data_IF_084818753817
#
_entry.id   IF_084818753817
#
_cell.length_a   1.000
_cell.length_b   1.000
_cell.length_c   1.000
_cell.angle_alpha   90.00
_cell.angle_beta   90.00
_cell.angle_gamma   90.00
#
_symmetry.space_group_name_H-M   'P 1'
#
loop_
_entity.id
_entity.type
_entity.pdbx_description
1 polymer ?
#
# COMPACT_ATOMS: atom_id res chain seq x y z
N UNK A 1 5.90 2.45 -11.67
CA UNK A 1 6.23 3.87 -12.07
C UNK A 1 5.20 4.37 -11.11
N UNK A 2 5.47 5.07 -10.14
CA UNK A 2 4.36 6.21 -9.45
C UNK A 2 4.81 7.84 -9.73
N UNK A 3 3.95 8.54 -10.25
CA UNK A 3 3.94 10.05 -9.29
C UNK A 3 2.86 11.00 -9.24
N UNK A 4 3.05 11.49 -8.36
CA UNK A 4 2.35 12.19 -7.13
C UNK A 4 2.70 13.67 -7.81
N UNK A 5 1.79 14.50 -6.80
CA UNK A 5 1.27 15.91 -6.84
C UNK A 5 2.41 16.61 -5.86
N UNK A 6 2.22 17.41 -5.24
CA UNK A 6 3.04 18.05 -4.26
C UNK A 6 2.77 17.64 -2.54
N UNK A 7 0.99 17.88 -2.90
CA UNK A 7 0.24 16.98 -1.52
C UNK A 7 0.16 15.68 -1.18
N UNK A 8 0.98 14.77 -2.20
CA UNK A 8 0.81 13.52 -2.30
C UNK A 8 -0.26 12.89 -2.72
N UNK A 9 -0.59 13.36 -3.92
CA UNK A 9 -1.73 12.61 -4.54
C UNK A 9 -1.46 11.87 -5.38
N UNK A 10 -1.49 10.69 -5.66
CA UNK A 10 -0.76 9.46 -7.51
C UNK A 10 -1.66 10.47 -8.15
N UNK A 11 -1.18 11.25 -9.05
CA UNK A 11 -1.71 11.46 -10.45
C UNK A 11 -1.69 10.01 -11.41
N UNK A 12 -0.29 9.64 -11.69
CA UNK A 12 -0.03 8.02 -12.79
C UNK A 12 0.43 6.79 -11.71
N UNK A 13 -0.16 5.62 -11.89
CA UNK A 13 0.71 4.54 -11.39
C UNK A 13 0.48 3.49 -12.34
N UNK A 14 1.66 3.32 -12.88
CA UNK A 14 1.54 2.01 -13.92
C UNK A 14 2.51 0.62 -12.82
N UNK A 15 2.13 0.06 -11.81
CA UNK A 15 2.48 -1.46 -11.88
C UNK A 15 2.50 -2.60 -12.32
N UNK A 16 3.47 -3.48 -12.63
CA UNK A 16 3.73 -4.57 -13.29
C UNK A 16 4.31 -5.90 -11.69
N UNK A 17 3.35 -6.80 -11.97
CA UNK A 17 4.27 -7.35 -10.82
C UNK A 17 4.16 -9.31 -11.40
N UNK A 18 4.66 -10.10 -11.00
CA UNK A 18 5.32 -11.41 -11.44
C UNK A 18 4.63 -12.11 -10.37
N UNK A 19 3.86 -13.12 -10.31
CA UNK A 19 3.17 -14.45 -9.41
C UNK A 19 4.10 -15.44 -9.54
N UNK A 20 4.48 -16.22 -8.80
CA UNK A 20 5.21 -17.17 -8.93
C UNK A 20 4.48 -18.25 -8.77
N UNK A 21 3.99 -19.15 -9.54
CA UNK A 21 2.72 -20.31 -9.99
C UNK A 21 3.45 -21.46 -9.45
N UNK A 22 5.22 -21.68 -9.31
CA UNK A 22 5.67 -23.23 -9.36
C UNK A 22 5.90 -23.73 -10.66
N UNK A 23 5.50 -25.14 -10.55
CA UNK A 23 5.38 -26.62 -12.04
C UNK A 23 4.04 -26.08 -12.89
N UNK A 24 2.99 -25.63 -11.71
CA UNK A 24 1.90 -25.69 -12.49
C UNK A 24 1.23 -24.53 -12.58
N UNK A 25 0.58 -24.12 -13.33
CA UNK A 25 -0.53 -22.79 -13.40
C UNK A 25 -2.04 -23.85 -12.19
N UNK A 26 -1.51 -23.53 -11.05
CA UNK A 26 -2.34 -24.40 -9.84
C UNK A 26 -3.60 -23.38 -10.06
N UNK A 27 -3.42 -22.29 -9.06
CA UNK A 27 -4.38 -21.49 -8.90
C UNK A 27 -3.91 -20.00 -9.36
N UNK A 28 -4.76 -19.17 -10.38
CA UNK A 28 -4.18 -18.36 -10.64
C UNK A 28 -4.71 -16.88 -9.41
N UNK A 29 -3.90 -16.00 -8.72
CA UNK A 29 -4.11 -15.30 -7.36
C UNK A 29 -5.34 -13.88 -8.34
N UNK A 30 -6.45 -14.07 -9.03
CA UNK A 30 -7.94 -13.90 -9.59
C UNK A 30 -7.84 -12.16 -9.06
N UNK A 31 -7.87 -12.47 -7.78
CA UNK A 31 -8.68 -11.56 -6.53
C UNK A 31 -7.65 -10.62 -6.57
N UNK A 32 -6.48 -10.21 -7.41
CA UNK A 32 -5.15 -9.18 -7.20
C UNK A 32 -6.12 -8.39 -7.71
N UNK A 33 -6.81 -8.40 -8.76
CA UNK A 33 -7.05 -6.94 -9.41
C UNK A 33 -8.50 -6.08 -8.68
N UNK A 34 -9.21 -7.05 -8.25
CA UNK A 34 -10.30 -6.34 -7.22
C UNK A 34 -9.68 -5.87 -5.57
N UNK A 35 -8.77 -6.27 -5.16
CA UNK A 35 -8.46 -5.71 -4.07
C UNK A 35 -7.23 -4.56 -4.25
N UNK A 36 -6.41 -4.41 -5.35
CA UNK A 36 -5.10 -3.66 -5.60
C UNK A 36 -5.26 -2.23 -5.26
N UNK A 37 -6.60 -1.55 -5.40
CA UNK A 37 -6.83 -0.42 -4.88
C UNK A 37 -7.13 0.17 -3.62
N UNK A 38 -7.75 -0.93 -2.87
CA UNK A 38 -7.76 -0.88 -1.12
C UNK A 38 -8.58 0.30 -0.97
N UNK A 39 -8.33 1.12 -0.66
CA UNK A 39 -8.96 2.20 0.13
C UNK A 39 -9.03 3.75 -1.02
N UNK A 40 -8.85 3.35 -2.17
CA UNK A 40 -8.14 4.10 -2.43
C UNK A 40 -8.89 4.91 -3.81
N UNK A 41 -8.48 6.10 -4.57
CA UNK A 41 -8.79 6.00 -6.38
C UNK A 41 -7.83 5.73 -6.71
N UNK A 42 -8.37 4.67 -8.07
CA UNK A 42 -7.56 4.13 -8.74
C UNK A 42 -7.92 4.15 -10.35
N UNK A 43 -8.22 5.38 -10.43
CA UNK A 43 -9.01 5.98 -11.85
C UNK A 43 -7.62 6.07 -13.03
N UNK A 44 -6.39 6.45 -12.24
CA UNK A 44 -5.36 7.08 -12.68
C UNK A 44 -4.28 5.57 -12.69
N UNK A 45 -4.63 4.37 -12.55
CA UNK A 45 -4.18 3.33 -12.40
C UNK A 45 -3.93 2.20 -13.49
N UNK A 46 -2.96 1.73 -13.91
CA UNK A 46 -2.51 0.64 -14.91
C UNK A 46 -1.51 -0.49 -14.07
N UNK A 47 -2.56 -1.51 -14.00
CA UNK A 47 -1.87 -2.69 -13.23
C UNK A 47 -1.54 -4.20 -13.99
N UNK A 48 -0.94 -4.20 -14.60
CA UNK A 48 -0.27 -5.91 -15.40
C UNK A 48 0.12 -6.61 -14.62
N UNK A 49 -0.96 -7.69 -14.40
CA UNK A 49 -0.64 -8.73 -13.68
C UNK A 49 -0.01 -9.97 -14.49
N UNK A 50 0.52 -10.61 -13.98
CA UNK A 50 1.33 -11.98 -14.66
C UNK A 50 1.87 -13.33 -13.64
N UNK A 51 1.64 -14.43 -14.20
CA UNK A 51 2.02 -15.64 -13.65
C UNK A 51 3.30 -15.91 -14.32
N UNK A 52 3.94 -16.63 -13.56
CA UNK A 52 5.47 -17.30 -13.46
C UNK A 52 5.37 -18.56 -13.34
N UNK A 53 5.65 -19.62 -14.76
CA UNK A 53 5.70 -20.88 -14.30
C UNK A 53 7.43 -20.83 -14.17
N UNK A 54 7.63 -21.86 -12.75
CA UNK A 54 8.99 -22.07 -12.37
C UNK A 54 9.00 -23.32 -11.96
N UNK A 55 10.82 -24.10 -11.98
CA UNK A 55 10.76 -25.12 -11.26
C UNK A 55 10.86 -25.79 -9.65
N UNK A 56 9.59 -25.05 -9.03
CA UNK A 56 9.19 -24.62 -7.78
C UNK A 56 8.10 -26.08 -7.43
N UNK A 57 7.87 -26.33 -6.40
CA UNK A 57 6.64 -27.07 -6.07
C UNK A 57 5.33 -26.24 -6.48
N UNK A 58 4.15 -26.37 -7.43
CA UNK A 58 3.40 -25.74 -7.39
C UNK A 58 2.72 -24.92 -6.03
N UNK A 59 2.35 -23.67 -6.24
CA UNK A 59 1.66 -22.61 -4.97
C UNK A 59 -0.06 -22.81 -5.12
N UNK A 60 -0.58 -22.96 -3.87
CA UNK A 60 -1.99 -22.88 -3.60
C UNK A 60 -2.45 -22.08 -2.90
N UNK A 61 -3.69 -21.27 -2.69
CA UNK A 61 -4.23 -20.54 -1.94
C UNK A 61 -4.03 -20.27 -0.48
N UNK A 62 -3.38 -19.19 0.00
CA UNK A 62 -3.11 -18.62 1.76
C UNK A 62 -4.52 -17.62 1.66
N UNK A 63 -4.20 -17.72 3.22
CA UNK A 63 -5.37 -16.62 3.32
C UNK A 63 -5.64 -15.27 2.96
N UNK A 64 -6.13 -14.97 2.41
CA UNK A 64 -6.52 -13.49 1.39
C UNK A 64 -6.01 -13.44 -0.05
N UNK A 65 -6.03 -14.73 -0.96
CA UNK A 65 -5.76 -14.92 -1.71
C UNK A 65 -5.67 -13.64 -2.82
N UNK A 66 -3.94 -13.61 -2.90
CA UNK A 66 -3.58 -12.32 -4.20
C UNK A 66 -3.83 -11.01 -3.44
N UNK A 67 -5.34 -11.15 -2.58
CA UNK A 67 -6.02 -9.62 -1.83
C UNK A 67 -4.93 -9.35 -0.81
N UNK A 68 -3.45 -10.11 0.09
CA UNK A 68 -2.64 -9.78 0.86
C UNK A 68 -1.34 -9.28 0.18
N UNK A 69 -1.00 -9.68 -1.36
CA UNK A 69 -0.07 -9.34 -2.18
C UNK A 69 -0.69 -8.04 -2.95
N UNK A 70 -1.83 -7.79 -2.88
CA UNK A 70 -2.05 -6.17 -3.91
C UNK A 70 -2.19 -5.26 -2.64
N UNK A 71 -2.48 -5.54 -1.51
CA UNK A 71 -2.68 -4.12 -0.46
C UNK A 71 -1.28 -4.18 -0.31
N UNK A 72 -0.39 -5.06 0.09
CA UNK A 72 0.85 -4.58 0.23
C UNK A 72 1.86 -3.90 -0.93
N UNK A 73 1.72 -4.32 -1.92
CA UNK A 73 2.01 -3.44 -2.89
C UNK A 73 1.71 -1.82 -2.81
N UNK A 74 0.23 -1.59 -2.72
CA UNK A 74 -0.15 -0.40 -2.80
C UNK A 74 0.10 0.29 -1.64
N UNK A 75 0.27 -0.07 -0.14
CA UNK A 75 0.66 0.66 0.76
C UNK A 75 2.30 0.63 0.77
N UNK A 76 2.90 -0.11 0.35
CA UNK A 76 4.26 0.15 -0.08
C UNK A 76 4.39 1.60 -0.94
N UNK A 77 3.80 1.56 -1.81
CA UNK A 77 3.79 2.95 -2.78
C UNK A 77 3.42 3.92 -2.05
N UNK A 78 2.25 3.70 -1.04
CA UNK A 78 1.51 4.93 -0.87
C UNK A 78 2.90 5.75 0.22
N UNK A 79 3.48 4.87 1.09
CA UNK A 79 4.26 4.96 1.81
C UNK A 79 6.03 5.62 1.01
N UNK A 80 5.92 4.84 0.03
CA UNK A 80 7.33 5.52 -1.16
C UNK A 80 6.64 7.04 -1.39
N UNK A 81 5.61 7.10 -1.88
CA UNK A 81 5.12 8.77 -2.01
C UNK A 81 5.11 9.37 -0.75
N UNK A 82 4.87 9.05 0.30
CA UNK A 82 4.72 10.06 1.79
C UNK A 82 6.20 10.10 1.67
N UNK A 83 7.57 9.19 1.58
CA UNK A 83 8.88 9.26 2.40
C UNK A 83 9.03 10.35 0.90
N UNK A 84 9.02 10.19 -0.47
CA UNK A 84 9.57 10.88 -1.26
C UNK A 84 9.11 12.73 -1.21
N UNK A 85 7.44 12.83 -0.99
CA UNK A 85 7.49 14.70 -0.35
C UNK A 85 7.41 14.91 0.80
N UNK A 86 8.26 13.71 1.42
CA UNK A 86 8.00 14.75 2.93
C UNK A 86 7.26 14.88 4.12
N UNK A 87 5.88 13.88 3.53
CA UNK A 87 4.65 14.40 3.94
C UNK A 87 4.55 12.85 4.76
N UNK A 88 3.62 13.22 5.86
CA UNK A 88 3.11 11.93 7.12
C UNK A 88 2.45 10.96 5.67
N UNK A 89 2.66 9.77 6.29
CA UNK A 89 2.10 8.70 5.32
C UNK A 89 0.60 8.73 5.60
N UNK A 90 -0.08 8.99 6.95
CA UNK A 90 -1.54 8.83 7.26
C UNK A 90 -2.16 9.86 6.14
N UNK A 91 -1.50 11.28 6.05
CA UNK A 91 -1.53 12.29 5.00
C UNK A 91 -2.10 12.28 3.71
N UNK A 92 -1.08 11.34 2.96
CA UNK A 92 -1.11 11.19 1.98
C UNK A 92 -1.75 10.14 1.63
N UNK A 93 -2.47 8.50 2.60
CA UNK A 93 -3.45 7.86 2.40
C UNK A 93 -4.83 8.82 2.35
N UNK A 94 -4.91 9.58 3.38
CA UNK A 94 -5.97 10.68 3.16
C UNK A 94 -6.50 10.77 1.68
N UNK A 95 -5.34 11.35 1.06
CA UNK A 95 -5.01 12.23 0.35
C UNK A 95 -5.70 11.54 -1.10
N UNK A 96 -5.65 10.21 -1.08
CA UNK A 96 -5.50 9.46 -1.91
C UNK A 96 -6.83 8.66 -1.99
N UNK A 97 -8.12 8.53 -0.67
CA UNK A 97 -9.24 8.07 -1.06
C UNK A 97 -10.06 9.24 -0.96
N UNK A 98 -11.14 8.28 -1.95
CA UNK A 98 -12.52 8.64 -2.53
C UNK A 98 -13.19 10.08 -1.98
N UNK A 99 -13.54 10.86 -1.84
CA UNK A 99 -14.20 12.04 -1.29
C UNK A 99 -15.03 11.40 -0.30
N UNK A 100 -16.02 10.52 -0.53
CA UNK A 100 -17.45 9.40 0.26
C UNK A 100 -16.96 8.74 1.04
N UNK A 101 -15.71 8.56 1.01
CA UNK A 101 -15.40 7.13 1.69
C UNK A 101 -15.45 7.31 2.82
N UNK A 102 -16.23 6.45 3.50
CA UNK A 102 -16.52 6.09 5.36
C UNK A 102 -14.87 6.25 6.13
N UNK A 103 -13.96 5.94 5.34
CA UNK A 103 -12.35 5.79 5.97
C UNK A 103 -11.96 7.15 6.44
N UNK A 104 -12.10 8.12 5.32
CA UNK A 104 -12.76 9.48 6.06
C UNK A 104 -13.21 9.98 7.14
N UNK A 105 -13.99 9.38 7.45
CA UNK A 105 -14.35 9.61 8.91
C UNK A 105 -13.57 8.94 10.15
N UNK A 106 -13.25 7.47 9.70
CA UNK A 106 -12.78 6.63 10.64
C UNK A 106 -11.11 6.54 10.71
N UNK A 107 -11.02 6.95 9.73
CA UNK A 107 -8.86 7.19 10.14
C UNK A 107 -8.73 8.58 10.93
N UNK A 108 -9.23 9.91 10.66
CA UNK A 108 -9.53 10.84 11.64
C UNK A 108 -9.72 10.36 13.39
N UNK A 109 -10.46 9.75 13.42
CA UNK A 109 -11.00 9.45 14.88
C UNK A 109 -10.05 8.45 15.49
N UNK A 110 -9.70 7.57 14.67
CA UNK A 110 -8.67 6.23 14.65
C UNK A 110 -7.02 6.68 15.07
N UNK A 111 -6.85 8.03 14.86
CA UNK A 111 -5.87 8.43 14.46
C UNK A 111 -5.72 9.54 16.05
N UNK A 112 -6.95 9.70 16.15
CA UNK A 112 -7.07 10.65 17.82
C UNK A 112 -7.16 9.74 18.88
N UNK A 113 -7.75 8.51 18.75
CA UNK A 113 -7.91 7.37 19.76
C UNK A 113 -7.01 6.72 19.88
N UNK A 114 -5.84 6.60 18.98
CA UNK A 114 -4.15 6.06 19.52
C UNK A 114 -3.36 7.07 19.95
N UNK A 115 -3.79 8.19 19.59
CA UNK A 115 -3.14 9.44 19.99
C UNK A 115 -1.31 9.74 18.93
N UNK A 116 -2.17 9.38 17.91
CA UNK A 116 -1.04 9.10 16.85
C UNK A 116 0.24 10.16 16.82
N UNK A 117 -0.47 11.49 16.78
CA UNK A 117 0.19 12.98 16.84
C UNK A 117 1.37 13.07 17.93
N UNK A 118 0.72 12.60 19.17
CA UNK A 118 1.90 12.82 20.10
C UNK A 118 2.27 11.88 20.05
N UNK A 119 2.36 10.80 19.91
CA UNK A 119 3.41 9.41 19.91
C UNK A 119 4.69 9.74 18.81
N UNK A 120 3.88 10.11 17.42
CA UNK A 120 4.85 10.28 16.31
C UNK A 120 5.42 11.82 16.98
N UNK A 121 5.48 12.34 17.33
CA UNK A 121 6.79 13.68 18.29
C UNK A 121 7.70 12.90 18.98
N UNK A 122 6.79 11.83 19.95
CA UNK A 122 7.49 10.97 21.00
C UNK A 122 8.72 10.20 20.25
N UNK A 123 8.25 9.63 19.39
CA UNK A 123 9.48 9.01 18.45
C UNK A 123 10.26 8.83 17.58
N UNK A 124 9.85 10.62 17.74
CA UNK A 124 10.85 11.65 17.09
C UNK A 124 11.66 12.16 17.58
N UNK A 125 11.81 12.54 18.68
CA UNK A 125 12.68 12.97 19.92
C UNK A 125 13.07 11.96 20.51
N UNK A 126 13.02 10.67 20.37
CA UNK A 126 13.44 9.48 20.59
C UNK A 126 14.41 9.15 19.83
N UNK A 127 14.25 9.21 18.57
CA UNK A 127 15.12 8.50 17.26
C UNK A 127 16.35 9.61 16.99
N UNK A 128 16.23 11.44 17.74
CA UNK A 128 17.07 12.18 18.08
C UNK A 128 18.30 12.01 18.54
N UNK A 129 17.37 11.83 20.29
CA UNK A 129 18.49 11.03 21.40
C UNK A 129 19.06 10.14 21.24
N UNK A 130 18.41 8.74 20.29
CA UNK A 130 19.22 7.33 20.34
C UNK A 130 19.77 7.20 18.90
N UNK A 131 20.82 6.90 18.71
CA UNK A 131 21.73 6.50 17.98
C UNK A 131 21.48 5.16 17.26
N UNK A 132 21.60 3.92 18.58
CA UNK A 132 22.06 2.80 17.64
C UNK A 132 20.21 2.15 17.68
N UNK A 133 19.23 2.73 18.44
CA UNK A 133 17.61 1.97 18.36
C UNK A 133 17.02 3.31 17.86
N UNK A 134 16.03 2.92 17.23
CA UNK A 134 14.73 3.54 16.96
C UNK A 134 13.40 3.22 17.32
#
# INVERSE_FOLDING_TARGET
>A
VVKASKEGKIVQLNNTYYHNAGSSFNESPFWIQNSYANCYESDCWKIDAFEVRTDRASNTWCRAPGQTEAIAMIETIMEHVAHGSGMDPVDVRMNNMPEKSKMREILPMFRKDVQYDSRKQSIDQYNKENRWRK
#
